data_IF_805423691216
#
_entry.id   IF_805423691216
#
_cell.length_a   1.000
_cell.length_b   1.000
_cell.length_c   1.000
_cell.angle_alpha   90.00
_cell.angle_beta   90.00
_cell.angle_gamma   90.00
#
_symmetry.space_group_name_H-M   'P 1'
#
loop_
_entity.id
_entity.type
_entity.pdbx_description
1 polymer ?
#
# COMPACT_ATOMS: atom_id res chain seq x y z
N UNK A 1 -26.94 -34.71 -26.47
CA UNK A 1 -26.59 -33.21 -25.54
C UNK A 1 -26.17 -33.54 -24.59
N UNK A 2 -26.28 -34.71 -23.66
CA UNK A 2 -26.07 -34.42 -22.26
C UNK A 2 -24.06 -34.71 -22.18
N UNK A 3 -23.75 -35.21 -23.16
CA UNK A 3 -22.31 -35.57 -22.96
C UNK A 3 -20.95 -34.05 -23.10
N UNK A 4 -21.97 -32.93 -24.01
CA UNK A 4 -21.02 -31.86 -24.54
C UNK A 4 -21.03 -31.01 -22.73
N UNK A 5 -22.40 -30.49 -22.66
CA UNK A 5 -23.01 -30.59 -21.20
C UNK A 5 -21.94 -30.10 -20.57
N UNK A 6 -22.23 -31.92 -20.02
CA UNK A 6 -21.03 -32.18 -18.79
C UNK A 6 -19.76 -32.22 -18.97
N UNK A 7 -18.95 -31.62 -20.29
CA UNK A 7 -17.42 -31.37 -20.76
C UNK A 7 -17.37 -29.93 -20.26
N UNK A 8 -18.55 -28.86 -21.03
CA UNK A 8 -18.68 -27.63 -20.48
C UNK A 8 -18.14 -27.67 -19.17
N UNK A 9 -19.32 -28.16 -18.21
CA UNK A 9 -19.33 -28.00 -16.48
C UNK A 9 -18.00 -27.75 -15.76
N UNK A 10 -17.28 -29.60 -16.24
CA UNK A 10 -16.38 -30.11 -16.28
C UNK A 10 -14.99 -28.44 -16.38
N UNK A 11 -15.06 -28.61 -17.30
CA UNK A 11 -13.82 -27.37 -17.82
C UNK A 11 -14.14 -25.83 -16.92
N UNK A 12 -15.16 -25.67 -16.89
CA UNK A 12 -15.64 -24.04 -15.95
C UNK A 12 -15.55 -24.64 -14.33
N UNK A 13 -15.47 -26.03 -14.18
CA UNK A 13 -14.98 -26.28 -12.70
C UNK A 13 -13.52 -26.29 -12.25
N UNK A 14 -12.93 -26.64 -13.46
CA UNK A 14 -11.28 -26.58 -13.39
C UNK A 14 -11.06 -25.38 -13.46
N UNK A 15 -11.12 -24.56 -14.38
CA UNK A 15 -10.74 -23.14 -14.37
C UNK A 15 -10.66 -22.27 -13.05
N UNK A 16 -12.26 -22.54 -12.48
CA UNK A 16 -12.37 -21.76 -11.78
C UNK A 16 -11.38 -21.80 -10.47
N UNK A 17 -11.27 -23.88 -10.30
CA UNK A 17 -10.78 -24.49 -9.02
C UNK A 17 -9.16 -23.81 -9.49
N UNK A 18 -8.40 -24.10 -10.28
CA UNK A 18 -7.20 -23.29 -10.55
C UNK A 18 -7.33 -21.99 -10.48
N UNK A 19 -8.00 -21.37 -10.54
CA UNK A 19 -7.89 -19.63 -9.83
C UNK A 19 -8.10 -19.77 -8.76
N UNK A 20 -8.85 -20.63 -7.82
CA UNK A 20 -8.58 -20.19 -6.38
C UNK A 20 -7.83 -21.32 -5.83
N UNK A 21 -6.78 -22.31 -6.36
CA UNK A 21 -5.51 -21.97 -5.76
C UNK A 21 -4.59 -21.23 -5.71
N UNK A 22 -4.48 -20.32 -6.65
CA UNK A 22 -3.83 -19.04 -6.54
C UNK A 22 -4.24 -18.07 -5.91
N UNK A 23 -4.55 -18.09 -4.81
CA UNK A 23 -5.41 -17.40 -3.51
C UNK A 23 -3.85 -17.00 -2.89
N UNK A 24 -3.30 -16.44 -3.06
CA UNK A 24 -1.83 -16.24 -2.69
C UNK A 24 -1.24 -16.74 -1.62
N UNK A 25 0.03 -17.60 -1.70
CA UNK A 25 0.40 -17.89 -0.37
C UNK A 25 0.89 -17.38 0.05
N UNK A 26 0.91 -16.59 1.45
CA UNK A 26 1.65 -15.52 2.17
C UNK A 26 2.97 -15.71 1.61
N UNK A 27 3.91 -14.69 0.92
CA UNK A 27 5.25 -14.96 0.48
C UNK A 27 5.67 -13.82 0.83
N UNK A 28 7.30 -14.63 1.81
CA UNK A 28 7.99 -13.36 2.29
C UNK A 28 8.79 -12.98 1.04
N UNK A 29 8.84 -11.47 1.65
CA UNK A 29 9.48 -10.23 0.26
C UNK A 29 10.70 -9.84 1.48
N UNK A 30 11.51 -9.00 0.00
CA UNK A 30 12.47 -8.33 0.77
C UNK A 30 12.51 -7.03 0.28
N UNK A 31 11.44 -5.94 0.68
CA UNK A 31 11.07 -4.45 -0.17
C UNK A 31 12.60 -3.81 -0.32
N UNK A 32 12.79 -2.83 -1.09
CA UNK A 32 13.79 -2.11 -1.03
C UNK A 32 13.10 -0.42 -1.77
N UNK A 33 13.54 0.32 -0.54
CA UNK A 33 12.89 2.01 -1.05
C UNK A 33 14.12 2.43 -1.68
N UNK A 34 14.04 3.09 -2.83
CA UNK A 34 15.17 3.95 -3.63
C UNK A 34 14.18 5.21 -3.92
N UNK A 35 15.48 6.10 -3.52
CA UNK A 35 14.74 7.90 -3.87
C UNK A 35 15.91 8.41 -5.24
N UNK A 36 15.17 9.26 -6.23
CA UNK A 36 15.51 9.16 -7.25
C UNK A 36 16.42 10.15 -6.74
N UNK A 37 17.45 11.13 -7.49
CA UNK A 37 18.70 11.92 -7.76
C UNK A 37 17.87 13.36 -8.16
N UNK A 38 16.80 12.99 -8.86
CA UNK A 38 16.04 13.88 -9.61
C UNK A 38 15.39 15.26 -8.36
N UNK A 39 15.09 16.49 -8.94
CA UNK A 39 14.76 17.49 -8.45
C UNK A 39 13.42 17.28 -7.96
N UNK A 40 12.79 16.75 -7.82
CA UNK A 40 11.37 16.05 -7.80
C UNK A 40 11.23 14.97 -6.49
N UNK A 41 12.34 14.53 -5.72
CA UNK A 41 12.48 13.28 -4.63
C UNK A 41 11.40 12.36 -4.74
N UNK A 42 11.32 11.73 -6.18
CA UNK A 42 10.16 10.62 -6.43
C UNK A 42 10.67 9.39 -5.60
N UNK A 43 10.11 9.09 -4.64
CA UNK A 43 10.45 7.81 -3.90
C UNK A 43 10.26 6.60 -4.63
N UNK A 44 10.41 5.35 -4.57
CA UNK A 44 10.04 4.20 -5.30
C UNK A 44 10.35 2.54 -4.89
N UNK A 45 9.29 2.20 -3.93
CA UNK A 45 9.22 1.07 -3.59
C UNK A 45 9.10 -0.52 -4.56
N UNK A 46 10.44 -1.04 -4.21
CA UNK A 46 10.20 -2.45 -4.98
C UNK A 46 9.50 -3.44 -3.83
N UNK A 47 8.78 -4.35 -3.98
CA UNK A 47 7.98 -5.32 -3.04
C UNK A 47 8.56 -6.40 -3.65
N UNK A 48 8.16 -6.48 -4.85
CA UNK A 48 8.49 -7.47 -5.15
C UNK A 48 9.19 -7.89 -6.80
N UNK A 49 9.26 -8.55 -8.07
CA UNK A 49 9.24 -8.51 -9.60
C UNK A 49 8.13 -7.78 -9.83
N UNK A 50 7.15 -8.33 -9.63
CA UNK A 50 5.45 -7.73 -10.07
C UNK A 50 4.69 -6.94 -9.47
N UNK A 51 5.20 -6.23 -8.12
CA UNK A 51 4.76 -5.20 -7.41
C UNK A 51 6.20 -4.13 -7.13
N UNK A 52 5.60 -2.95 -8.03
CA UNK A 52 6.59 -1.61 -7.49
C UNK A 52 5.42 -0.78 -7.37
N UNK A 53 6.02 0.10 -6.61
CA UNK A 53 4.97 1.33 -6.67
C UNK A 53 6.04 2.74 -6.63
N UNK A 54 5.33 3.61 -7.51
CA UNK A 54 6.14 4.97 -7.71
C UNK A 54 5.28 5.60 -6.20
N UNK A 55 6.05 6.74 -5.58
CA UNK A 55 5.23 6.86 -4.02
C UNK A 55 5.46 8.66 -4.44
N UNK A 56 4.37 8.98 -4.64
CA UNK A 56 4.40 11.11 -4.10
C UNK A 56 3.75 10.87 -2.46
N UNK A 57 4.22 12.54 -1.80
CA UNK A 57 3.95 12.53 -0.87
C UNK A 57 2.31 13.05 -0.46
N UNK A 58 1.39 12.10 -0.06
CA UNK A 58 0.26 12.66 0.41
C UNK A 58 -0.14 13.71 1.18
N UNK A 59 -1.05 14.40 -0.17
CA UNK A 59 -1.17 15.92 0.68
C UNK A 59 -2.82 15.61 1.21
N UNK A 60 -2.67 14.95 2.50
CA UNK A 60 -4.05 14.93 2.87
C UNK A 60 -4.19 15.47 4.28
N UNK A 61 -3.15 16.21 4.66
CA UNK A 61 -2.97 16.95 6.25
C UNK A 61 -3.16 18.34 5.93
N UNK A 62 -4.18 19.46 7.13
CA UNK A 62 -4.02 20.58 7.28
C UNK A 62 -2.93 20.77 7.18
N UNK A 63 -3.28 22.42 6.87
CA UNK A 63 -2.10 22.80 7.18
C UNK A 63 -1.39 23.19 8.55
N UNK A 64 -2.42 23.28 9.95
CA UNK A 64 -2.21 22.94 11.07
C UNK A 64 -3.46 21.92 11.54
N UNK A 65 -3.07 21.43 12.62
CA UNK A 65 -4.17 20.70 13.50
C UNK A 65 -3.99 20.36 15.27
N UNK A 66 -4.79 20.20 15.61
CA UNK A 66 -4.81 20.15 17.09
C UNK A 66 -5.03 18.24 17.35
N UNK A 67 -3.78 17.82 17.87
CA UNK A 67 -3.87 16.16 18.49
C UNK A 67 -4.13 16.43 19.79
N UNK A 68 -5.10 15.90 20.14
CA UNK A 68 -5.64 15.45 21.46
C UNK A 68 -5.71 14.05 22.22
N UNK A 69 -4.67 14.14 23.01
CA UNK A 69 -4.58 12.31 23.43
C UNK A 69 -4.54 12.43 24.84
N UNK A 70 -4.53 11.13 25.68
CA UNK A 70 -4.47 10.59 27.02
C UNK A 70 -2.77 10.52 27.00
N UNK A 71 -1.96 11.12 27.84
CA UNK A 71 -0.79 10.31 28.19
C UNK A 71 -0.91 9.93 29.62
N UNK A 72 -1.48 8.71 30.05
CA UNK A 72 -1.80 8.34 31.49
C UNK A 72 -2.86 9.00 31.80
N UNK A 73 -2.80 9.45 32.81
CA UNK A 73 -3.64 10.53 33.47
C UNK A 73 -3.75 12.01 33.17
N UNK A 74 -2.78 12.27 32.16
CA UNK A 74 -2.91 13.94 31.81
C UNK A 74 -3.02 13.71 30.42
N UNK A 75 -4.06 14.78 30.60
CA UNK A 75 -4.79 15.02 28.65
C UNK A 75 -3.99 16.21 27.97
N UNK A 76 -3.36 15.51 26.59
CA UNK A 76 -2.46 16.30 26.09
C UNK A 76 -3.21 17.15 25.01
N UNK A 77 -2.53 18.88 24.57
CA UNK A 77 -3.05 19.18 23.88
C UNK A 77 -1.88 19.53 22.86
N UNK A 78 -1.87 19.10 21.50
CA UNK A 78 -0.40 19.75 20.73
C UNK A 78 -1.26 20.27 18.98
N UNK A 79 -0.44 20.90 19.00
CA UNK A 79 -0.62 21.39 17.72
C UNK A 79 0.50 21.37 16.84
N UNK A 80 0.09 20.70 15.43
CA UNK A 80 0.99 20.45 14.78
C UNK A 80 0.90 20.33 13.56
N UNK A 81 1.80 20.89 12.76
CA UNK A 81 1.89 21.22 11.62
C UNK A 81 1.58 19.75 10.05
N UNK A 82 0.88 19.86 9.62
CA UNK A 82 0.47 18.86 8.18
C UNK A 82 1.56 18.67 7.81
N UNK A 83 2.55 20.12 7.01
CA UNK A 83 3.85 19.83 6.70
C UNK A 83 4.89 18.48 7.71
N UNK A 84 4.84 18.37 8.56
CA UNK A 84 5.53 17.83 9.10
C UNK A 84 5.26 16.27 9.22
N UNK A 85 4.09 15.71 8.20
CA UNK A 85 3.62 14.63 8.65
C UNK A 85 3.61 14.53 6.90
N UNK A 86 3.65 15.12 6.30
CA UNK A 86 3.63 15.33 4.64
C UNK A 86 4.53 14.20 4.04
N UNK A 87 5.71 13.82 4.86
CA UNK A 87 7.00 13.06 4.87
C UNK A 87 6.31 11.76 5.39
N UNK A 88 5.65 11.24 6.06
CA UNK A 88 5.46 10.14 6.89
C UNK A 88 3.89 8.98 5.79
N UNK A 89 3.53 9.71 4.72
CA UNK A 89 2.41 8.99 4.58
C UNK A 89 2.46 9.22 3.11
N UNK A 90 2.91 8.27 1.79
CA UNK A 90 2.80 8.46 0.35
C UNK A 90 2.17 7.65 -0.12
N UNK A 91 1.29 8.25 -1.17
CA UNK A 91 0.24 7.27 -2.14
C UNK A 91 1.05 7.01 -3.55
N UNK A 92 0.52 5.85 -4.36
CA UNK A 92 0.98 5.48 -5.81
C UNK A 92 -0.49 5.72 -6.00
N UNK A 93 -0.49 6.74 -7.29
CA UNK A 93 -1.35 6.95 -8.03
C UNK A 93 -2.62 5.80 -8.69
N UNK A 94 -1.18 5.27 -9.50
CA UNK A 94 -1.61 4.30 -10.53
C UNK A 94 -2.11 3.32 -9.88
N UNK A 95 -1.77 2.53 -8.82
CA UNK A 95 -1.95 1.79 -8.11
C UNK A 95 -2.91 1.60 -7.49
N UNK A 96 -3.11 3.12 -6.80
CA UNK A 96 -4.34 3.10 -5.98
C UNK A 96 -4.03 2.57 -4.41
N UNK A 97 -2.31 2.74 -4.06
CA UNK A 97 -2.21 2.68 -3.07
C UNK A 97 -1.34 3.53 -1.58
N UNK A 98 -1.35 2.95 -0.84
CA UNK A 98 -1.08 3.89 0.17
C UNK A 98 -0.28 3.57 1.03
N UNK A 99 0.95 3.87 1.71
CA UNK A 99 2.11 3.53 2.11
C UNK A 99 2.48 4.50 3.47
N UNK A 100 2.88 4.21 4.89
CA UNK A 100 3.53 4.86 5.94
C UNK A 100 4.77 4.37 5.90
N UNK A 101 6.18 5.45 5.56
CA UNK A 101 7.29 4.98 5.84
C UNK A 101 8.12 5.68 7.04
N UNK A 102 8.65 4.72 8.16
CA UNK A 102 9.46 5.23 8.86
C UNK A 102 10.86 5.20 8.61
N UNK A 103 11.37 6.18 9.04
CA UNK A 103 13.40 5.71 8.59
C UNK A 103 13.48 5.75 9.81
N UNK A 104 14.67 5.02 10.01
CA UNK A 104 15.66 5.46 11.64
C UNK A 104 17.13 5.83 11.06
N UNK A 105 17.28 7.11 12.09
CA UNK A 105 18.28 7.72 11.56
C UNK A 105 19.41 7.14 11.96
#
# INVERSE_FOLDING_TARGET
MSRVLFWIFVFTYLTVFLDASQLAKAKIVYPRLIQTRNSDSELTLFINDDITLSLQPADIFPDEFLLQYEEGETPVKEYIKGADLRNMVFYDKDQGAAVSLEQDD
#
